data_IF_840900984180
#
_entry.id   IF_840900984180
#
_cell.length_a   1.000
_cell.length_b   1.000
_cell.length_c   1.000
_cell.angle_alpha   90.00
_cell.angle_beta   90.00
_cell.angle_gamma   90.00
#
_symmetry.space_group_name_H-M   'P 1'
#
loop_
_entity.id
_entity.type
_entity.pdbx_description
1 polymer ?
#
# COMPACT_ATOMS: atom_id res chain seq x y z
N UNK A 1 -11.66 -6.48 2.20
CA UNK A 1 -10.75 -6.71 0.97
C UNK A 1 -9.51 -5.72 1.18
N UNK A 2 -9.06 -4.48 1.28
CA UNK A 2 -8.08 -3.13 1.74
C UNK A 2 -7.47 -3.66 3.09
N UNK A 3 -7.86 -3.96 4.04
CA UNK A 3 -7.22 -4.64 5.22
C UNK A 3 -6.58 -5.66 4.76
N UNK A 4 -6.60 -6.17 4.12
CA UNK A 4 -6.32 -7.76 4.03
C UNK A 4 -4.70 -7.17 3.44
N UNK A 5 -5.16 -6.85 2.13
CA UNK A 5 -3.86 -5.56 1.35
C UNK A 5 -2.97 -5.36 2.40
N UNK A 6 -3.71 -4.26 3.38
CA UNK A 6 -2.49 -3.31 4.42
C UNK A 6 -1.78 -4.48 5.38
N UNK A 7 -2.30 -5.42 5.43
CA UNK A 7 -1.77 -6.42 6.59
C UNK A 7 -0.84 -6.63 6.36
N UNK A 8 -1.30 -7.24 4.37
CA UNK A 8 -0.23 -8.26 3.85
C UNK A 8 0.97 -7.20 3.46
N UNK A 9 0.94 -6.21 3.11
CA UNK A 9 2.30 -4.83 3.17
C UNK A 9 3.47 -4.69 3.82
N UNK A 10 2.17 -4.61 5.38
CA UNK A 10 2.94 -4.44 6.76
C UNK A 10 3.61 -6.31 6.80
N UNK A 11 3.22 -7.19 6.42
CA UNK A 11 3.70 -8.78 6.64
C UNK A 11 5.31 -8.72 5.56
N UNK A 12 4.93 -8.18 4.21
CA UNK A 12 6.06 -8.37 3.52
C UNK A 12 7.18 -7.11 3.94
N UNK A 13 6.83 -5.98 4.73
CA UNK A 13 7.96 -5.29 5.05
C UNK A 13 8.67 -5.93 6.30
N UNK A 14 8.05 -6.82 7.30
CA UNK A 14 8.39 -7.22 8.25
C UNK A 14 9.79 -8.51 7.83
N UNK A 15 9.10 -9.53 6.83
CA UNK A 15 9.85 -10.01 6.15
C UNK A 15 10.87 -9.68 5.72
N UNK A 16 11.40 -8.25 4.99
CA UNK A 16 12.04 -7.68 4.24
C UNK A 16 13.09 -6.70 5.23
N UNK A 17 12.62 -7.12 6.62
CA UNK A 17 13.67 -6.02 7.79
C UNK A 17 15.22 -6.47 7.58
N UNK A 18 15.36 -7.23 7.98
CA UNK A 18 16.81 -7.82 8.25
C UNK A 18 17.73 -8.10 6.72
N UNK A 19 17.18 -7.46 5.71
CA UNK A 19 18.02 -7.31 4.19
C UNK A 19 18.68 -6.32 3.76
N UNK A 20 19.75 -6.56 2.89
CA UNK A 20 19.79 -5.73 2.38
C UNK A 20 18.64 -4.58 1.30
N UNK A 21 19.02 -2.90 1.18
CA UNK A 21 18.35 -2.20 0.54
C UNK A 21 18.15 -2.25 -0.99
N UNK A 22 19.08 -3.53 -1.36
CA UNK A 22 18.62 -4.17 -2.55
C UNK A 22 17.56 -5.12 -2.61
N UNK A 23 17.95 -5.77 -1.68
CA UNK A 23 16.77 -7.44 -1.55
C UNK A 23 15.36 -6.60 -1.14
N UNK A 24 15.37 -5.58 -0.50
CA UNK A 24 14.20 -4.63 -0.02
C UNK A 24 13.61 -4.49 -1.09
N UNK A 25 14.18 -3.89 -2.12
CA UNK A 25 13.04 -2.93 -3.63
C UNK A 25 13.46 -4.26 -4.12
N UNK A 26 14.39 -5.72 -4.46
CA UNK A 26 13.30 -6.66 -5.25
C UNK A 26 12.04 -7.01 -4.76
N UNK A 27 12.31 -7.38 -3.43
CA UNK A 27 11.16 -8.17 -2.16
C UNK A 27 10.12 -6.98 -2.41
N UNK A 28 9.92 -5.60 -2.54
CA UNK A 28 8.68 -5.01 -2.75
C UNK A 28 8.52 -4.65 -4.28
N UNK A 29 9.25 -4.49 -5.12
CA UNK A 29 8.99 -4.75 -6.45
C UNK A 29 8.04 -6.01 -7.01
N UNK A 30 8.34 -7.47 -6.38
CA UNK A 30 7.84 -8.34 -6.88
C UNK A 30 6.53 -9.16 -5.71
N UNK A 31 6.54 -8.66 -4.55
CA UNK A 31 5.54 -8.77 -3.64
C UNK A 31 4.58 -7.78 -3.00
N UNK A 32 5.24 -6.12 -3.08
CA UNK A 32 4.55 -5.09 -2.45
C UNK A 32 3.81 -4.65 -3.64
N UNK A 33 4.46 -4.06 -4.87
CA UNK A 33 3.77 -3.82 -5.54
C UNK A 33 2.44 -4.82 -6.75
N UNK A 34 2.13 -5.85 -6.74
CA UNK A 34 0.94 -6.03 -7.13
C UNK A 34 -0.33 -6.14 -5.83
N UNK A 35 0.44 -5.94 -4.60
CA UNK A 35 -0.70 -5.68 -3.59
C UNK A 35 -1.18 -4.32 -3.69
N UNK A 36 -0.22 -3.85 -3.80
CA UNK A 36 0.09 -1.99 -3.83
C UNK A 36 -1.44 -2.09 -5.47
N UNK A 37 -0.85 -2.46 -6.47
CA UNK A 37 -1.72 -2.39 -7.68
C UNK A 37 -3.44 -2.48 -7.33
N UNK A 38 -3.65 -4.16 -6.39
CA UNK A 38 -4.73 -4.32 -5.99
C UNK A 38 -5.68 -3.58 -4.69
N UNK A 39 -4.68 -2.92 -3.68
CA UNK A 39 -5.60 -2.39 -3.10
C UNK A 39 -6.01 -1.10 -4.17
N UNK A 40 -5.13 -0.31 -4.96
CA UNK A 40 -5.54 0.82 -5.86
C UNK A 40 -6.73 0.67 -6.34
N UNK A 41 -7.05 -0.33 -7.61
CA UNK A 41 -8.12 -0.90 -8.40
C UNK A 41 -9.31 -0.76 -7.19
N UNK A 42 -8.88 -1.76 -6.15
CA UNK A 42 -10.03 -1.41 -5.32
C UNK A 42 -10.70 -0.22 -4.46
N UNK A 43 -9.74 0.76 -4.28
CA UNK A 43 -9.96 1.85 -3.90
C UNK A 43 -10.49 3.22 -4.40
N UNK A 44 -9.82 3.00 -6.10
CA UNK A 44 -10.72 3.61 -6.99
C UNK A 44 -12.14 3.10 -7.94
N UNK A 45 -12.12 1.85 -7.33
CA UNK A 45 -13.68 1.44 -7.50
C UNK A 45 -14.53 1.89 -6.55
N UNK A 46 -13.92 1.81 -4.86
CA UNK A 46 -14.99 1.84 -3.81
C UNK A 46 -15.20 3.79 -3.88
N UNK A 47 -14.44 4.53 -3.89
CA UNK A 47 -14.32 5.82 -3.55
C UNK A 47 -15.50 6.66 -4.69
N UNK A 48 -15.98 6.50 -5.35
CA UNK A 48 -16.93 6.43 -5.99
C UNK A 48 -18.75 6.46 -5.26
N UNK A 49 -18.40 5.22 -4.53
CA UNK A 49 -19.55 4.72 -4.11
C UNK A 49 -19.79 5.09 -2.86
N UNK A 50 -18.93 5.76 -1.68
CA UNK A 50 -19.29 6.05 -0.53
C UNK A 50 -19.30 7.44 -0.65
N UNK A 51 -20.16 7.56 0.35
CA UNK A 51 -19.91 9.45 0.50
C UNK A 51 -18.98 9.68 1.46
N UNK A 52 -18.38 11.05 1.22
CA UNK A 52 -17.44 11.41 1.91
C UNK A 52 -17.44 11.65 3.80
N UNK A 53 -18.59 11.75 4.15
CA UNK A 53 -19.30 11.87 5.45
C UNK A 53 -19.08 10.38 6.23
N UNK A 54 -18.85 9.07 5.33
CA UNK A 54 -19.22 7.79 6.08
C UNK A 54 -17.91 7.12 6.62
N UNK A 55 -17.59 6.73 7.41
CA UNK A 55 -16.70 6.05 8.34
C UNK A 55 -15.13 5.39 6.78
N UNK A 56 -15.96 4.75 6.06
CA UNK A 56 -15.65 4.43 4.75
C UNK A 56 -14.81 4.77 4.22
N UNK A 57 -15.73 5.99 3.68
CA UNK A 57 -15.65 7.29 2.94
C UNK A 57 -14.40 8.29 3.11
N UNK A 58 -14.10 8.49 4.22
CA UNK A 58 -12.90 8.86 5.25
C UNK A 58 -11.73 7.86 5.52
N UNK A 59 -11.76 7.06 5.35
CA UNK A 59 -10.97 6.09 4.99
C UNK A 59 -9.82 5.66 3.59
N UNK A 60 -11.19 5.61 2.36
CA UNK A 60 -10.99 5.97 1.26
C UNK A 60 -10.37 7.07 1.32
N UNK A 61 -11.18 8.36 1.00
CA UNK A 61 -10.09 9.59 0.53
C UNK A 61 -8.81 9.67 1.69
N UNK A 62 -8.20 9.18 2.95
CA UNK A 62 -7.35 9.23 3.54
C UNK A 62 -6.20 8.03 2.69
N UNK A 63 -6.71 7.17 2.66
CA UNK A 63 -5.65 6.43 1.43
C UNK A 63 -5.47 6.97 0.17
N UNK A 64 -6.21 7.33 -0.51
CA UNK A 64 -5.75 8.32 -1.58
C UNK A 64 -5.41 9.52 -1.63
N UNK A 65 -5.67 10.01 -0.42
CA UNK A 65 -4.29 11.59 -0.33
C UNK A 65 -2.99 11.11 0.11
N UNK A 66 -2.70 9.98 0.89
CA UNK A 66 -1.85 9.74 1.05
C UNK A 66 -0.97 8.46 -0.03
N UNK A 67 -1.85 8.16 -1.38
CA UNK A 67 -1.53 7.22 -2.23
C UNK A 67 0.28 7.59 -2.60
N UNK A 68 0.32 8.58 -3.13
CA UNK A 68 1.63 8.65 -3.34
C UNK A 68 2.82 8.89 -2.56
N UNK A 69 2.45 8.61 -0.87
CA UNK A 69 3.55 8.57 -0.01
C UNK A 69 3.86 6.78 -0.06
N UNK A 70 2.71 5.87 -0.29
CA UNK A 70 2.74 4.68 -0.37
C UNK A 70 2.64 4.00 -1.73
N UNK A 71 3.25 4.81 -2.69
CA UNK A 71 3.97 4.46 -3.66
C UNK A 71 5.45 4.55 -3.65
N UNK A 72 5.56 5.92 -3.03
CA UNK A 72 7.11 6.22 -3.03
C UNK A 72 8.09 5.31 -2.49
N UNK A 73 7.59 4.64 -1.29
CA UNK A 73 8.46 3.63 -0.22
C UNK A 73 8.73 2.18 -0.93
N UNK A 74 7.86 1.63 -2.15
CA UNK A 74 8.42 0.70 -3.06
C UNK A 74 9.46 1.21 -4.46
N UNK A 75 9.76 2.78 -4.21
CA UNK A 75 11.06 3.05 -5.24
C UNK A 75 12.87 2.70 -4.75
N UNK A 76 12.29 2.48 -3.52
CA UNK A 76 13.96 2.39 -3.26
C UNK A 76 13.82 1.49 -1.59
N UNK A 77 14.84 0.81 -1.64
CA UNK A 77 14.45 -0.20 -0.13
C UNK A 77 15.00 0.45 0.69
N UNK A 78 15.79 1.82 0.81
CA UNK A 78 16.15 2.54 1.70
C UNK A 78 15.24 3.19 2.52
N UNK A 79 14.30 3.09 1.33
CA UNK A 79 13.21 4.04 1.96
C UNK A 79 12.01 2.97 3.08
N UNK A 80 11.59 4.21 4.03
CA UNK A 80 10.96 3.53 4.82
C UNK A 80 9.04 3.22 4.62
N UNK A 81 8.48 2.53 5.25
CA UNK A 81 6.82 2.62 5.17
C UNK A 81 6.29 3.57 5.58
#
# INVERSE_FOLDING_TARGET
>A
VALASINKLYGIERELKDVSDEQRYIGRQEKSLPELAKLKAWMEKTQPQVTSQSALGKAVNYLANNWTRLERYIEAGFLPI
#
